data_IF_114276680640
#
_entry.id   IF_114276680640
#
_cell.length_a   1.000
_cell.length_b   1.000
_cell.length_c   1.000
_cell.angle_alpha   90.00
_cell.angle_beta   90.00
_cell.angle_gamma   90.00
#
_symmetry.space_group_name_H-M   'P 1'
#
loop_
_entity.id
_entity.type
_entity.pdbx_description
1 polymer ?
#
# COMPACT_ATOMS: atom_id res chain seq x y z
N UNK A 1 -43.80 4.57 -30.03
CA UNK A 1 -42.28 4.20 -30.42
C UNK A 1 -41.33 3.45 -29.33
N UNK A 2 -42.24 2.16 -28.64
CA UNK A 2 -41.90 1.39 -27.27
C UNK A 2 -40.06 1.22 -27.24
N UNK A 3 -39.61 1.66 -26.41
CA UNK A 3 -38.44 1.00 -26.11
C UNK A 3 -38.24 -0.34 -26.12
N UNK A 4 -38.13 -1.28 -26.54
CA UNK A 4 -37.88 -2.37 -25.95
C UNK A 4 -36.83 -2.50 -24.99
N UNK A 5 -37.38 -2.95 -23.46
CA UNK A 5 -36.67 -3.45 -22.68
C UNK A 5 -35.84 -4.23 -22.67
N UNK A 6 -34.63 -4.51 -23.51
CA UNK A 6 -33.76 -5.74 -23.45
C UNK A 6 -32.85 -5.39 -22.62
N UNK A 7 -33.32 -5.83 -21.30
CA UNK A 7 -32.91 -6.02 -20.47
C UNK A 7 -31.77 -7.40 -20.24
N UNK A 8 -30.78 -6.45 -20.53
CA UNK A 8 -29.54 -7.72 -20.92
C UNK A 8 -29.06 -7.95 -19.64
N UNK A 9 -29.96 -9.34 -19.43
CA UNK A 9 -29.70 -9.88 -18.33
C UNK A 9 -28.23 -10.51 -17.95
N UNK A 10 -27.41 -9.21 -16.58
CA UNK A 10 -26.00 -9.43 -16.39
C UNK A 10 -25.94 -10.92 -16.11
N UNK A 11 -25.00 -11.86 -16.48
CA UNK A 11 -24.29 -13.15 -16.38
C UNK A 11 -24.26 -13.11 -14.81
N UNK A 12 -25.29 -14.36 -13.85
CA UNK A 12 -25.20 -14.24 -12.67
C UNK A 12 -23.66 -14.10 -12.16
N UNK A 13 -22.96 -13.42 -11.10
CA UNK A 13 -21.97 -12.95 -10.42
C UNK A 13 -21.63 -14.28 -10.25
N UNK A 14 -20.72 -14.56 -10.32
CA UNK A 14 -19.72 -15.98 -9.79
C UNK A 14 -19.12 -14.97 -8.40
N UNK A 15 -19.98 -15.30 -7.26
CA UNK A 15 -19.30 -14.74 -6.18
C UNK A 15 -18.13 -16.00 -5.79
N UNK A 16 -16.64 -15.24 -6.34
CA UNK A 16 -15.86 -16.21 -5.84
C UNK A 16 -15.69 -16.16 -4.41
N UNK A 17 -16.33 -16.99 -3.67
CA UNK A 17 -16.31 -17.33 -2.60
C UNK A 17 -14.53 -17.09 -1.52
N UNK A 18 -14.43 -15.77 -1.68
CA UNK A 18 -12.82 -15.74 -0.94
C UNK A 18 -13.23 -15.77 0.67
N UNK A 19 -12.54 -16.32 1.48
CA UNK A 19 -12.75 -16.74 2.94
C UNK A 19 -11.66 -16.11 3.01
N UNK A 20 -10.70 -15.72 2.14
CA UNK A 20 -9.75 -14.62 2.97
C UNK A 20 -9.89 -13.31 3.12
N UNK A 21 -9.87 -12.69 4.33
CA UNK A 21 -9.54 -11.54 4.75
C UNK A 21 -8.75 -10.67 3.48
N UNK A 22 -9.01 -9.14 3.09
CA UNK A 22 -8.26 -8.18 2.19
C UNK A 22 -6.99 -8.94 2.69
N UNK A 23 -6.18 -8.94 3.69
CA UNK A 23 -4.88 -8.31 4.31
C UNK A 23 -4.06 -9.82 3.66
N UNK A 24 -4.90 -11.06 4.20
CA UNK A 24 -4.55 -12.71 3.76
C UNK A 24 -4.57 -12.25 2.34
N UNK A 25 -5.15 -11.76 1.41
CA UNK A 25 -4.68 -11.66 -0.04
C UNK A 25 -3.65 -10.96 -0.03
N UNK A 26 -3.80 -9.85 0.48
CA UNK A 26 -2.30 -9.42 -0.11
C UNK A 26 -1.08 -9.96 0.27
N UNK A 27 -0.73 -10.49 1.59
CA UNK A 27 0.37 -11.29 1.72
C UNK A 27 0.14 -12.20 0.98
N UNK A 28 -0.45 -13.05 0.38
CA UNK A 28 -0.38 -14.08 -1.01
C UNK A 28 0.40 -13.70 -1.87
N UNK A 29 0.42 -12.19 -2.44
CA UNK A 29 1.40 -11.64 -3.41
C UNK A 29 2.54 -11.08 -2.86
N UNK A 30 2.35 -10.68 -1.63
CA UNK A 30 3.38 -10.03 -0.88
C UNK A 30 3.89 -11.24 0.15
N UNK A 31 4.50 -11.99 0.20
CA UNK A 31 4.46 -13.31 1.21
C UNK A 31 5.99 -12.60 1.95
N UNK A 32 5.95 -13.71 2.90
CA UNK A 32 7.42 -13.29 3.87
C UNK A 32 8.87 -13.05 3.24
N UNK A 33 8.88 -14.26 2.15
CA UNK A 33 10.47 -14.58 1.08
C UNK A 33 10.23 -13.19 0.25
N UNK A 34 8.91 -12.68 -0.36
CA UNK A 34 9.25 -11.39 -1.21
C UNK A 34 9.46 -10.26 -0.16
N UNK A 35 8.65 -10.06 1.11
CA UNK A 35 9.53 -9.17 1.74
C UNK A 35 11.09 -9.25 2.24
N UNK A 36 10.94 -10.19 2.89
CA UNK A 36 12.49 -10.57 3.64
C UNK A 36 13.80 -10.55 2.73
N UNK A 37 13.52 -10.82 1.04
CA UNK A 37 14.10 -10.79 -0.01
C UNK A 37 14.50 -8.82 -0.51
N UNK A 38 13.32 -8.51 -0.27
CA UNK A 38 13.25 -6.88 -0.61
C UNK A 38 13.85 -5.72 0.43
N UNK A 39 13.67 -6.24 1.65
CA UNK A 39 14.98 -6.08 2.97
C UNK A 39 15.68 -5.51 2.83
N UNK A 40 16.54 -7.36 2.21
CA UNK A 40 17.80 -7.75 1.52
C UNK A 40 18.73 -6.89 0.96
N UNK A 41 17.86 -6.55 -0.59
CA UNK A 41 18.34 -5.54 -1.04
C UNK A 41 17.98 -4.65 -0.82
N UNK A 42 17.59 -3.84 -0.46
CA UNK A 42 17.91 -2.27 0.22
C UNK A 42 18.06 -2.11 1.13
N UNK A 43 18.70 -3.10 2.05
CA UNK A 43 19.69 -2.94 2.85
C UNK A 43 21.46 -2.61 2.14
N UNK A 44 21.52 -4.11 1.06
CA UNK A 44 22.71 -4.26 0.39
C UNK A 44 23.19 -2.80 -0.18
N UNK A 45 22.02 -2.07 -1.29
CA UNK A 45 22.02 -1.22 -1.75
C UNK A 45 22.10 0.31 -0.87
N UNK A 46 21.63 0.09 -0.06
CA UNK A 46 21.88 1.12 1.30
C UNK A 46 23.68 1.22 1.39
N UNK A 47 23.84 0.14 1.58
CA UNK A 47 25.36 -0.13 2.36
C UNK A 47 26.56 -0.01 1.21
N UNK A 48 26.24 0.13 0.06
CA UNK A 48 26.80 0.46 -1.36
C UNK A 48 26.51 1.90 -1.70
N UNK A 49 25.91 2.75 -1.00
CA UNK A 49 25.76 4.16 -1.26
C UNK A 49 26.12 4.53 0.16
N UNK A 50 27.06 4.30 0.85
CA UNK A 50 27.63 4.28 2.26
C UNK A 50 26.51 4.79 3.21
N UNK A 51 25.07 4.46 3.23
CA UNK A 51 24.04 4.76 4.16
C UNK A 51 24.21 3.50 5.18
N UNK A 52 23.24 3.79 6.00
CA UNK A 52 23.23 2.95 7.28
C UNK A 52 22.16 1.90 6.77
N UNK A 53 22.00 0.79 6.41
CA UNK A 53 21.07 -0.30 5.86
C UNK A 53 20.53 -0.81 6.77
N UNK A 54 19.90 -0.42 7.81
CA UNK A 54 18.89 -0.35 9.00
C UNK A 54 17.82 -0.72 8.73
N UNK A 55 16.94 -1.31 7.71
CA UNK A 55 15.26 -1.15 6.83
C UNK A 55 15.27 -2.69 7.54
N UNK A 56 13.96 -2.39 8.59
CA UNK A 56 13.47 -3.79 8.52
C UNK A 56 12.25 -4.32 8.45
N UNK A 57 11.93 -5.26 8.28
CA UNK A 57 10.72 -5.95 7.62
C UNK A 57 9.07 -5.06 7.72
N UNK A 58 9.31 -4.74 9.32
CA UNK A 58 7.81 -4.08 9.72
C UNK A 58 8.20 -2.86 9.02
N UNK A 59 8.96 -2.12 8.94
CA UNK A 59 9.70 -0.64 8.24
C UNK A 59 9.38 -0.81 6.64
N UNK A 60 9.17 -2.03 5.89
CA UNK A 60 9.19 -2.47 4.42
C UNK A 60 7.60 -2.28 4.27
N UNK A 61 7.11 -3.13 5.29
CA UNK A 61 5.51 -2.76 5.57
C UNK A 61 5.26 -1.96 5.50
N UNK A 62 5.36 -0.90 6.41
CA UNK A 62 4.90 0.00 6.86
C UNK A 62 5.03 1.20 5.56
N UNK A 63 5.96 0.77 4.70
CA UNK A 63 6.49 1.76 3.50
C UNK A 63 5.45 1.50 2.32
N UNK A 64 5.40 0.02 2.44
CA UNK A 64 4.28 -0.66 1.05
C UNK A 64 2.44 0.14 1.73
N UNK A 65 2.38 0.17 3.03
CA UNK A 65 1.26 0.48 2.88
C UNK A 65 0.82 2.09 3.06
N UNK A 66 1.86 2.56 2.91
CA UNK A 66 1.98 4.06 2.30
C UNK A 66 1.85 4.37 1.32
N UNK A 67 2.34 3.39 0.16
CA UNK A 67 2.09 3.17 -1.23
C UNK A 67 0.71 3.13 -1.46
N UNK A 68 0.57 2.25 -0.92
CA UNK A 68 -1.07 1.43 -0.66
C UNK A 68 -2.19 2.64 -0.69
N UNK A 69 -2.27 3.39 0.22
CA UNK A 69 -2.65 4.37 0.57
C UNK A 69 -2.56 5.75 -0.21
N UNK A 70 -1.54 6.29 -0.26
CA UNK A 70 -0.95 6.89 -1.74
C UNK A 70 -1.80 6.72 -3.04
N UNK A 71 -2.21 5.56 -3.22
CA UNK A 71 -2.86 5.51 -4.22
C UNK A 71 -4.52 5.49 -4.00
N UNK A 72 -5.39 5.62 -3.07
CA UNK A 72 -6.28 5.48 -2.45
C UNK A 72 -6.83 7.38 -2.56
N UNK A 73 -5.59 7.84 -1.33
CA UNK A 73 -5.86 9.01 -1.56
C UNK A 73 -4.52 10.12 -1.95
N UNK A 74 -5.04 10.62 -3.19
CA UNK A 74 -4.17 11.50 -4.14
C UNK A 74 -3.97 12.89 -3.64
N UNK A 75 -2.70 13.27 -3.18
CA UNK A 75 -2.29 14.36 -2.60
C UNK A 75 -1.94 15.12 -3.43
N UNK A 76 -1.97 16.84 -3.51
CA UNK A 76 -0.92 17.38 -4.70
C UNK A 76 0.28 17.65 -4.49
N UNK A 77 1.00 17.44 -3.26
CA UNK A 77 2.28 17.12 -2.74
C UNK A 77 2.25 16.00 -1.97
N UNK A 78 3.12 15.38 -2.06
CA UNK A 78 4.06 14.09 -0.84
C UNK A 78 3.80 14.58 -0.23
N UNK A 79 4.73 15.47 0.27
CA UNK A 79 5.02 15.91 1.29
C UNK A 79 3.50 16.29 2.60
N UNK A 80 2.36 16.67 2.24
CA UNK A 80 1.20 16.34 2.89
C UNK A 80 0.90 15.56 3.51
N UNK A 81 1.54 14.17 3.11
CA UNK A 81 0.65 12.77 4.20
C UNK A 81 1.73 13.42 5.27
N UNK A 82 2.71 14.13 5.68
CA UNK A 82 2.95 14.48 7.01
C UNK A 82 3.30 15.73 7.60
N UNK A 83 1.95 16.79 6.55
CA UNK A 83 1.57 17.99 7.11
C UNK A 83 0.80 17.51 8.71
N UNK A 84 1.46 19.22 9.63
CA UNK A 84 0.63 18.69 11.14
C UNK A 84 -0.13 19.48 10.96
N UNK A 85 -1.18 19.57 9.91
CA UNK A 85 -2.40 20.98 10.51
C UNK A 85 -3.28 20.00 10.73
N UNK A 86 -4.11 20.69 11.42
CA UNK A 86 -5.49 19.78 11.74
C UNK A 86 -6.17 19.07 10.87
N UNK A 87 -6.26 19.66 9.46
CA UNK A 87 -7.41 19.48 8.52
C UNK A 87 -6.37 18.79 7.72
N UNK A 88 -5.14 18.48 7.63
CA UNK A 88 -4.17 17.49 6.57
C UNK A 88 -3.30 16.66 7.24
N UNK A 89 -3.62 16.12 8.51
CA UNK A 89 -2.75 15.61 9.49
C UNK A 89 -3.26 14.27 9.28
N UNK A 90 -2.39 13.08 8.18
CA UNK A 90 -2.55 12.11 8.51
C UNK A 90 -1.70 10.93 9.38
N UNK A 91 -2.54 10.72 10.26
CA UNK A 91 -2.05 9.67 11.19
C UNK A 91 -1.85 8.63 11.20
N UNK A 92 -2.44 7.94 10.03
CA UNK A 92 -2.20 6.58 9.21
C UNK A 92 -0.16 6.73 8.50
N UNK A 93 0.07 7.83 8.42
CA UNK A 93 1.31 7.78 7.20
C UNK A 93 2.40 8.65 8.17
N UNK A 94 2.10 9.73 8.96
CA UNK A 94 3.21 10.32 9.78
C UNK A 94 3.26 9.79 11.43
N UNK A 95 2.20 8.53 11.85
CA UNK A 95 3.12 8.09 12.83
C UNK A 95 3.67 6.97 13.24
N UNK A 96 3.53 5.95 12.01
CA UNK A 96 4.62 4.61 11.60
C UNK A 96 5.36 5.15 10.84
N UNK A 97 6.02 6.15 9.92
CA UNK A 97 7.19 6.42 9.49
C UNK A 97 7.07 7.87 9.14
N UNK A 98 8.37 8.47 9.31
CA UNK A 98 9.01 9.85 9.20
C UNK A 98 9.01 10.22 7.51
N UNK A 99 8.72 11.16 7.68
CA UNK A 99 9.07 11.93 6.15
C UNK A 99 10.44 12.29 5.55
N UNK A 100 11.61 12.05 6.56
CA UNK A 100 12.65 11.60 6.10
C UNK A 100 12.91 10.85 5.74
N UNK A 101 12.65 9.40 6.49
CA UNK A 101 12.51 8.20 6.21
C UNK A 101 12.32 7.21 5.05
N UNK A 102 10.61 7.65 4.67
CA UNK A 102 9.99 7.58 3.86
C UNK A 102 10.84 7.93 2.58
#
# INVERSE_FOLDING_TARGET
>A
VDLKSDETSWSKTYDVYNDLSPMEQFFLLFNEEIISLLVDKTNRYAALRNRLGDVSEDELKTFIGVLLLSGYVQLPRRRMYWESCNDTHNNLVAKPISRNRF
#
